data_IF_263639138617
#
_entry.id   IF_263639138617
#
_cell.length_a   1.000
_cell.length_b   1.000
_cell.length_c   1.000
_cell.angle_alpha   90.00
_cell.angle_beta   90.00
_cell.angle_gamma   90.00
#
_symmetry.space_group_name_H-M   'P 1'
#
loop_
_entity.id
_entity.type
_entity.pdbx_description
1 polymer ?
#
# COMPACT_ATOMS: atom_id res chain seq x y z
N UNK A 1 43.27 -19.80 -3.86
CA UNK A 1 42.00 -19.70 -2.79
C UNK A 1 41.02 -19.49 -3.80
N UNK A 2 39.98 -20.27 -2.93
CA UNK A 2 38.30 -20.20 -3.97
C UNK A 2 37.83 -18.96 -3.61
N UNK A 3 37.06 -18.46 -5.23
CA UNK A 3 36.89 -17.38 -5.24
C UNK A 3 36.01 -16.83 -4.48
N UNK A 4 34.53 -18.33 -3.88
CA UNK A 4 34.17 -18.72 -3.32
C UNK A 4 33.79 -19.70 -1.83
N UNK A 5 33.26 -19.13 -1.19
CA UNK A 5 33.40 -20.28 0.06
C UNK A 5 31.93 -19.81 0.78
N UNK A 6 30.88 -21.40 1.25
CA UNK A 6 30.12 -21.56 2.31
C UNK A 6 30.62 -21.68 3.27
N UNK A 7 29.62 -21.36 4.43
CA UNK A 7 29.93 -21.54 5.66
C UNK A 7 28.97 -22.07 6.59
N UNK A 8 28.79 -23.38 6.27
CA UNK A 8 27.45 -24.48 6.85
C UNK A 8 27.01 -24.04 8.44
N UNK A 9 28.29 -23.36 9.35
CA UNK A 9 27.87 -22.33 10.69
C UNK A 9 26.71 -21.35 10.68
N UNK A 10 26.65 -20.71 9.60
CA UNK A 10 25.68 -19.07 9.12
C UNK A 10 25.33 -19.19 8.18
N UNK A 11 25.60 -20.42 7.62
CA UNK A 11 24.71 -20.54 5.70
C UNK A 11 24.50 -19.00 5.06
N UNK A 12 25.42 -18.43 5.16
CA UNK A 12 26.05 -17.45 3.66
C UNK A 12 27.02 -18.24 3.27
N UNK A 13 27.13 -17.77 1.92
CA UNK A 13 28.58 -17.71 1.28
C UNK A 13 29.21 -16.17 1.36
N UNK A 14 30.42 -16.42 1.20
CA UNK A 14 31.40 -15.58 0.91
C UNK A 14 32.48 -15.23 -0.22
N UNK A 15 32.62 -13.90 -1.11
CA UNK A 15 33.56 -13.78 -1.70
C UNK A 15 34.78 -13.09 -1.39
N UNK A 16 35.79 -13.96 -2.24
CA UNK A 16 37.46 -13.63 -1.91
C UNK A 16 37.19 -12.43 -2.64
N UNK A 17 37.12 -10.77 -1.77
CA UNK A 17 37.76 -9.22 -2.38
C UNK A 17 39.01 -8.76 -1.64
N UNK A 18 40.41 -9.02 -2.26
CA UNK A 18 41.62 -8.88 -1.76
C UNK A 18 41.79 -9.86 -1.06
N UNK A 19 42.49 -9.96 0.25
CA UNK A 19 42.78 -10.63 1.65
C UNK A 19 41.81 -11.13 2.08
N UNK A 20 40.72 -10.78 2.01
CA UNK A 20 39.56 -10.97 2.92
C UNK A 20 37.91 -11.78 2.29
N UNK A 21 38.00 -12.35 3.18
CA UNK A 21 36.50 -12.99 2.48
C UNK A 21 35.19 -12.70 2.93
N UNK A 22 34.47 -11.80 2.25
CA UNK A 22 33.46 -10.76 2.52
C UNK A 22 32.10 -11.49 2.18
N UNK A 23 31.51 -11.78 3.05
CA UNK A 23 29.94 -12.25 3.16
C UNK A 23 29.42 -11.98 1.80
N UNK A 24 28.53 -12.80 1.22
CA UNK A 24 27.61 -12.36 0.11
C UNK A 24 26.12 -12.30 0.90
N UNK A 25 25.53 -10.86 1.73
CA UNK A 25 24.26 -10.60 1.63
C UNK A 25 23.00 -9.95 0.65
N UNK A 26 22.64 -11.11 0.05
CA UNK A 26 21.48 -10.90 -0.84
C UNK A 26 20.33 -10.59 0.39
N UNK A 27 19.55 -9.51 0.06
CA UNK A 27 18.37 -9.19 0.27
C UNK A 27 17.32 -10.78 -0.59
N UNK A 28 16.31 -10.98 0.39
CA UNK A 28 15.58 -11.89 -0.14
C UNK A 28 14.59 -10.90 -1.33
N UNK A 29 14.26 -12.03 -2.26
CA UNK A 29 13.68 -11.12 -3.39
C UNK A 29 12.34 -10.44 -2.91
N UNK A 30 12.09 -9.12 -2.58
CA UNK A 30 10.46 -8.96 -2.14
C UNK A 30 9.75 -9.12 -3.42
N UNK A 31 8.67 -9.42 -3.55
CA UNK A 31 7.97 -9.22 -4.73
C UNK A 31 7.89 -7.68 -4.99
N UNK A 32 7.99 -6.56 -5.90
CA UNK A 32 7.60 -5.66 -6.31
C UNK A 32 6.42 -5.29 -6.48
N UNK A 33 5.06 -5.45 -5.29
CA UNK A 33 3.77 -5.22 -5.99
C UNK A 33 3.74 -3.42 -5.96
N UNK A 34 2.92 -3.29 -7.16
CA UNK A 34 2.89 -2.10 -7.30
C UNK A 34 1.85 -1.45 -5.96
N UNK A 35 2.29 -0.31 -5.63
CA UNK A 35 1.33 0.18 -4.57
C UNK A 35 0.53 1.25 -5.00
N UNK A 36 -1.00 0.74 -5.03
CA UNK A 36 -1.66 1.82 -4.98
C UNK A 36 -1.89 2.82 -4.58
N UNK A 37 -2.75 4.17 -4.85
CA UNK A 37 -2.90 5.37 -4.34
C UNK A 37 -3.28 4.97 -3.01
N UNK A 38 -4.15 4.22 -2.08
CA UNK A 38 -4.26 4.53 -1.35
C UNK A 38 -3.12 4.24 0.15
N UNK A 39 -2.20 3.13 -0.52
CA UNK A 39 -1.41 2.75 -0.03
C UNK A 39 -0.02 3.86 0.28
N UNK A 40 0.50 4.28 -0.91
CA UNK A 40 1.27 5.45 -1.46
C UNK A 40 1.07 7.07 -0.15
N UNK A 41 -0.23 7.02 -0.47
CA UNK A 41 -1.05 8.18 0.83
C UNK A 41 -0.51 7.70 2.16
N UNK A 42 -0.51 6.43 2.86
CA UNK A 42 -0.80 6.18 4.10
C UNK A 42 0.81 6.05 4.30
N UNK A 43 1.61 5.65 3.38
CA UNK A 43 3.13 5.82 3.44
C UNK A 43 3.65 7.12 3.80
N UNK A 44 2.87 8.12 3.30
CA UNK A 44 3.49 9.30 3.43
C UNK A 44 3.12 10.10 5.08
N UNK A 45 1.93 9.08 5.22
CA UNK A 45 1.55 9.87 6.57
C UNK A 45 2.22 9.14 7.36
N UNK A 46 2.79 7.56 7.42
CA UNK A 46 3.36 6.83 7.77
C UNK A 46 4.95 7.43 8.24
N UNK A 47 5.55 8.30 7.21
CA UNK A 47 7.12 8.82 7.05
C UNK A 47 7.00 10.04 7.75
N UNK A 48 5.57 11.12 7.71
CA UNK A 48 5.66 12.26 8.13
C UNK A 48 5.18 12.29 9.76
N UNK A 49 3.98 11.42 10.42
CA UNK A 49 3.81 11.29 11.73
C UNK A 49 4.06 10.02 12.05
N UNK A 50 4.36 8.90 11.49
CA UNK A 50 4.26 7.28 12.01
C UNK A 50 5.88 7.06 12.14
N UNK A 51 6.90 7.88 12.14
CA UNK A 51 8.41 7.44 11.27
C UNK A 51 9.24 6.11 12.03
N UNK A 52 8.81 5.97 13.74
CA UNK A 52 8.94 4.57 14.45
C UNK A 52 8.30 3.52 13.80
N UNK A 53 7.01 3.33 13.48
CA UNK A 53 6.45 2.23 12.50
C UNK A 53 7.06 1.88 11.07
N UNK A 54 6.90 3.32 10.89
CA UNK A 54 7.84 3.07 9.41
C UNK A 54 8.90 2.59 9.21
N UNK A 55 9.88 2.86 9.97
CA UNK A 55 11.24 1.93 10.03
C UNK A 55 11.28 0.54 10.80
N UNK A 56 10.43 0.44 11.35
CA UNK A 56 10.10 -0.97 11.65
C UNK A 56 9.74 -2.05 10.55
N UNK A 57 8.81 -1.34 9.85
CA UNK A 57 8.02 -2.34 8.87
C UNK A 57 9.33 -2.34 7.55
N UNK A 58 9.80 -1.35 7.54
CA UNK A 58 11.25 -1.23 6.60
C UNK A 58 12.07 -1.99 7.00
N UNK A 59 12.69 -2.08 8.08
CA UNK A 59 14.06 -2.84 8.80
C UNK A 59 13.50 -4.39 8.71
N UNK A 60 12.32 -4.71 8.85
CA UNK A 60 11.73 -6.02 8.89
C UNK A 60 11.26 -6.64 7.46
N UNK A 61 11.36 -5.62 6.38
CA UNK A 61 11.12 -6.75 5.02
C UNK A 61 9.61 -6.54 4.94
N UNK A 62 8.56 -6.26 5.49
CA UNK A 62 6.98 -5.80 5.41
C UNK A 62 6.23 -4.90 5.33
N UNK A 63 7.03 -3.95 4.73
CA UNK A 63 6.85 -2.52 4.06
C UNK A 63 5.18 -3.10 3.20
N UNK A 64 6.05 -3.30 2.02
CA UNK A 64 5.43 -3.20 0.57
C UNK A 64 4.36 -4.14 0.97
N UNK A 65 4.30 -5.34 1.42
CA UNK A 65 3.23 -6.27 2.09
C UNK A 65 1.87 -5.61 2.41
N UNK A 66 2.53 -5.05 3.71
CA UNK A 66 1.60 -3.82 4.47
C UNK A 66 0.69 -2.78 4.02
N UNK A 67 1.61 -1.87 2.77
CA UNK A 67 1.15 -0.99 2.07
C UNK A 67 -0.02 -1.72 1.13
N UNK A 68 0.04 -2.81 0.16
CA UNK A 68 -0.76 -3.03 -0.82
C UNK A 68 -1.90 -3.89 0.08
N UNK A 69 -2.32 -4.46 1.66
CA UNK A 69 -2.87 -4.77 2.29
C UNK A 69 -3.64 -3.46 2.89
N UNK A 70 -3.00 -2.27 2.85
CA UNK A 70 -3.83 -1.07 3.41
C UNK A 70 -4.33 -0.84 2.05
N UNK A 71 -4.03 -0.46 0.41
CA UNK A 71 -4.47 -0.26 -0.43
C UNK A 71 -5.76 -1.29 -0.72
N UNK A 72 -5.32 -2.28 -0.42
CA UNK A 72 -6.75 -3.37 -0.48
C UNK A 72 -7.56 -3.34 0.27
N UNK A 73 -7.63 -3.01 1.48
CA UNK A 73 -8.76 -2.71 2.40
C UNK A 73 -9.06 -0.73 2.20
N UNK A 74 -8.52 0.03 1.84
CA UNK A 74 -8.96 1.31 1.35
C UNK A 74 -9.95 1.04 0.21
N UNK A 75 -9.69 -0.19 -0.84
CA UNK A 75 -10.59 0.56 -1.73
C UNK A 75 -11.86 -0.59 -2.39
N UNK A 76 -11.70 -1.62 -1.16
CA UNK A 76 -12.87 -2.19 -0.63
C UNK A 76 -13.91 -1.06 -0.04
N UNK A 77 -13.35 -0.52 1.02
CA UNK A 77 -14.02 -0.14 1.86
C UNK A 77 -14.56 1.66 1.27
N UNK A 78 -13.76 1.92 0.75
CA UNK A 78 -14.34 3.17 -0.57
C UNK A 78 -15.24 2.44 -2.05
N UNK A 79 -15.07 1.58 -2.56
CA UNK A 79 -16.35 0.84 -3.09
C UNK A 79 -17.75 0.86 -2.70
N UNK A 80 -17.47 -0.02 -1.05
CA UNK A 80 -18.41 -0.09 -0.10
C UNK A 80 -19.30 0.85 -0.23
N UNK A 81 -18.40 1.66 0.88
CA UNK A 81 -19.07 3.28 1.07
C UNK A 81 -19.96 3.79 -0.35
N UNK A 82 -19.33 3.65 -1.80
CA UNK A 82 -20.15 4.55 -2.52
C UNK A 82 -21.65 3.53 -3.12
N UNK A 83 -21.57 2.55 -3.07
CA UNK A 83 -22.42 1.57 -3.30
C UNK A 83 -23.68 1.82 -2.19
N UNK A 84 -23.55 2.00 -0.83
CA UNK A 84 -24.52 2.21 -0.11
C UNK A 84 -25.14 3.94 0.17
N UNK A 85 -24.18 4.63 -0.57
CA UNK A 85 -24.36 5.87 -0.46
C UNK A 85 -25.27 6.31 -1.55
N UNK A 86 -25.11 5.31 -2.98
CA UNK A 86 -25.60 5.45 -3.97
C UNK A 86 -27.07 5.03 -3.73
N UNK A 87 -27.51 3.90 -3.16
CA UNK A 87 -28.61 3.52 -2.91
C UNK A 87 -29.44 4.04 -2.18
N UNK A 88 -28.81 5.11 -1.05
CA UNK A 88 -29.36 5.84 0.20
C UNK A 88 -30.22 7.42 -0.58
N UNK A 89 -29.16 7.61 -1.75
CA UNK A 89 -29.38 9.18 -2.58
C UNK A 89 -30.21 8.41 -3.54
N UNK A 90 -30.84 7.25 -3.94
CA UNK A 90 -31.65 6.95 -5.16
C UNK A 90 -31.18 7.11 -6.28
N UNK A 91 -29.89 7.22 -6.18
CA UNK A 91 -29.00 7.77 -7.96
C UNK A 91 -28.92 6.49 -8.82
N UNK A 92 -29.81 6.05 -9.74
CA UNK A 92 -30.31 5.35 -11.17
C UNK A 92 -29.80 6.02 -11.92
N UNK A 93 -29.62 4.74 -13.17
CA UNK A 93 -29.29 4.85 -14.36
C UNK A 93 -30.40 5.60 -15.52
N UNK A 94 -31.34 5.92 -14.93
CA UNK A 94 -32.74 6.54 -15.32
C UNK A 94 -32.63 8.12 -14.89
N UNK A 95 -32.10 8.88 -14.10
CA UNK A 95 -31.71 10.06 -13.58
C UNK A 95 -30.38 10.38 -14.35
N UNK A 96 -29.38 9.70 -14.59
CA UNK A 96 -28.17 9.56 -15.79
C UNK A 96 -29.22 10.21 -17.17
N UNK A 97 -30.06 9.59 -17.41
CA UNK A 97 -30.12 9.99 -18.73
C UNK A 97 -31.33 11.05 -19.29
N UNK A 98 -31.91 11.48 -17.96
CA UNK A 98 -32.45 13.04 -17.69
C UNK A 98 -31.65 13.85 -17.43
N UNK A 99 -30.86 13.77 -16.60
CA UNK A 99 -29.73 14.65 -16.02
C UNK A 99 -28.55 14.07 -15.58
N UNK A 100 -27.58 14.11 -16.78
CA UNK A 100 -26.26 13.73 -16.75
C UNK A 100 -25.34 14.60 -16.08
N UNK A 101 -25.89 15.68 -15.73
CA UNK A 101 -24.90 17.03 -14.99
C UNK A 101 -25.05 16.67 -13.20
N UNK A 102 -26.50 16.53 -12.99
CA UNK A 102 -26.92 16.28 -11.70
C UNK A 102 -26.34 14.73 -11.09
N UNK A 103 -26.49 14.39 -11.85
CA UNK A 103 -26.05 12.53 -11.95
C UNK A 103 -24.63 12.90 -11.55
N UNK A 104 -23.68 13.47 -12.20
CA UNK A 104 -22.11 13.69 -11.79
C UNK A 104 -22.17 14.32 -10.57
N UNK A 105 -22.98 15.10 -10.60
CA UNK A 105 -22.71 16.13 -9.42
C UNK A 105 -22.59 15.15 -8.08
N UNK A 106 -23.67 14.55 -8.01
CA UNK A 106 -24.33 13.40 -6.87
C UNK A 106 -23.45 12.50 -6.80
N UNK A 107 -23.22 11.60 -7.87
CA UNK A 107 -21.33 11.04 -7.93
C UNK A 107 -20.32 11.61 -7.21
N UNK A 108 -20.14 12.79 -7.52
CA UNK A 108 -18.66 13.56 -7.29
C UNK A 108 -18.99 13.41 -6.02
N UNK A 109 -19.93 13.95 -5.06
CA UNK A 109 -20.28 14.15 -3.61
C UNK A 109 -20.36 13.02 -2.53
N UNK A 110 -20.92 11.98 -3.93
CA UNK A 110 -20.74 10.60 -2.81
C UNK A 110 -19.25 9.88 -2.89
N UNK A 111 -18.08 10.32 -3.94
CA UNK A 111 -17.21 9.79 -3.82
C UNK A 111 -16.26 10.63 -3.11
N UNK A 112 -16.50 11.97 -2.82
CA UNK A 112 -15.74 13.07 -1.73
C UNK A 112 -16.07 12.47 -0.61
N UNK A 113 -17.53 12.23 -0.08
CA UNK A 113 -17.76 11.62 1.22
C UNK A 113 -17.12 10.38 1.59
N UNK A 114 -17.22 9.34 0.55
CA UNK A 114 -16.65 8.06 0.96
C UNK A 114 -14.82 7.89 1.05
N UNK A 115 -14.40 8.64 0.54
CA UNK A 115 -12.97 9.20 0.32
C UNK A 115 -12.86 9.61 1.65
N UNK A 116 -13.14 10.82 2.36
CA UNK A 116 -12.87 11.60 3.62
C UNK A 116 -13.04 10.34 4.59
N UNK A 117 -14.02 9.44 4.38
CA UNK A 117 -14.33 8.41 5.46
C UNK A 117 -13.08 7.47 5.71
N UNK A 118 -12.81 6.93 4.24
CA UNK A 118 -11.63 5.79 3.94
C UNK A 118 -10.34 6.34 4.94
N UNK A 119 -10.37 7.81 4.54
CA UNK A 119 -8.88 8.85 4.61
C UNK A 119 -8.53 8.30 6.45
N UNK A 120 -9.76 8.80 7.19
CA UNK A 120 -9.77 9.03 8.41
C UNK A 120 -9.68 7.51 9.19
N UNK A 121 -10.42 6.54 8.47
CA UNK A 121 -10.58 5.20 9.26
C UNK A 121 -9.39 4.41 8.77
N UNK A 122 -8.91 4.56 8.14
CA UNK A 122 -7.84 3.70 7.05
C UNK A 122 -6.10 4.51 7.08
N UNK A 123 -6.21 5.78 6.17
CA UNK A 123 -5.51 5.76 5.78
C UNK A 123 -4.30 6.84 6.64
N UNK A 124 -5.07 7.61 7.87
CA UNK A 124 -4.75 8.49 9.14
C UNK A 124 -4.62 7.76 10.30
N UNK A 125 -5.02 6.46 10.46
CA UNK A 125 -5.35 6.01 11.70
C UNK A 125 -3.64 5.45 12.39
#
# INVERSE_FOLDING_TARGET
MDKYIYDDKNGLWYELQGDYYIPCLILPAEKEQPIGLWGQRHLRYLKEYRRATYITLFTSGRLNNYLADIDRQAQERMERLTEQMKRVQGITEQLKAENALEWTQRMNNIRACAKEIVEKEIIFA
#
